data_IF_806970505155
#
_entry.id   IF_806970505155
#
_cell.length_a   1.000
_cell.length_b   1.000
_cell.length_c   1.000
_cell.angle_alpha   90.00
_cell.angle_beta   90.00
_cell.angle_gamma   90.00
#
_symmetry.space_group_name_H-M   'P 1'
#
loop_
_entity.id
_entity.type
_entity.pdbx_description
1 polymer ?
#
# COMPACT_ATOMS: atom_id res chain seq x y z
N UNK A 1 -13.46 -2.53 -4.93
CA UNK A 1 -12.90 -3.01 -4.37
C UNK A 1 -13.12 -4.74 -3.96
N UNK A 2 -14.01 -5.40 -3.66
CA UNK A 2 -14.51 -6.41 -3.62
C UNK A 2 -14.22 -7.38 -4.76
N UNK A 3 -14.28 -6.79 -6.02
CA UNK A 3 -13.89 -7.44 -7.44
C UNK A 3 -12.96 -7.83 -7.26
N UNK A 4 -11.99 -7.22 -6.90
CA UNK A 4 -10.04 -7.95 -6.83
C UNK A 4 -9.71 -8.99 -6.05
N UNK A 5 -10.04 -9.62 -5.08
CA UNK A 5 -9.80 -10.63 -4.38
C UNK A 5 -10.55 -11.53 -5.09
N UNK A 6 -11.82 -11.64 -5.86
CA UNK A 6 -12.21 -12.73 -6.57
C UNK A 6 -11.89 -12.56 -8.06
N UNK A 7 -11.39 -12.05 -8.56
CA UNK A 7 -11.26 -12.00 -9.81
C UNK A 7 -9.98 -11.81 -10.85
N UNK A 8 -8.74 -11.15 -9.78
CA UNK A 8 -7.38 -10.46 -10.39
C UNK A 8 -6.53 -10.88 -9.30
N UNK A 9 -6.52 -10.86 -7.60
CA UNK A 9 -5.53 -11.67 -6.68
C UNK A 9 -4.64 -12.84 -7.18
N UNK A 10 -5.51 -13.90 -7.68
CA UNK A 10 -4.70 -15.30 -7.54
C UNK A 10 -4.07 -14.79 -9.49
N UNK A 11 -4.47 -14.36 -10.06
CA UNK A 11 -3.92 -14.75 -11.72
C UNK A 11 -2.42 -13.15 -11.47
N UNK A 12 -2.98 -11.75 -10.64
CA UNK A 12 -1.68 -11.11 -10.05
C UNK A 12 -0.23 -11.44 -9.72
N UNK A 13 -0.88 -12.84 -8.42
CA UNK A 13 -0.17 -13.39 -7.85
C UNK A 13 0.75 -14.42 -8.47
N UNK A 14 0.19 -15.19 -9.79
CA UNK A 14 0.84 -16.27 -10.99
C UNK A 14 1.66 -15.40 -11.58
N UNK A 15 0.90 -14.11 -12.36
CA UNK A 15 1.94 -14.10 -12.82
C UNK A 15 3.10 -12.35 -12.27
N UNK A 16 3.21 -12.59 -11.05
CA UNK A 16 3.96 -11.87 -10.35
C UNK A 16 4.28 -10.73 -10.36
N UNK A 17 2.57 -9.71 -10.46
CA UNK A 17 2.19 -8.41 -10.32
C UNK A 17 2.01 -7.76 -9.03
N UNK A 18 2.00 -8.94 -8.23
CA UNK A 18 1.51 -8.71 -6.77
C UNK A 18 1.28 -9.50 -6.21
N UNK A 19 1.62 -9.41 -4.45
CA UNK A 19 0.97 -10.71 -3.43
C UNK A 19 0.66 -10.54 -2.74
N UNK A 20 -0.99 -11.22 -2.84
CA UNK A 20 -1.67 -10.97 -1.98
C UNK A 20 -2.23 -11.59 -0.34
N UNK A 21 -2.53 -11.41 -0.05
CA UNK A 21 -2.46 -12.38 1.69
C UNK A 21 -4.11 -12.23 2.44
N UNK A 22 -4.92 -12.73 2.92
CA UNK A 22 -6.05 -12.81 3.31
C UNK A 22 -5.75 -13.50 4.68
N UNK A 23 -7.15 -12.82 5.32
CA UNK A 23 -7.17 -13.53 6.99
C UNK A 23 -8.66 -13.86 7.10
N UNK A 24 -8.15 -15.70 7.45
CA UNK A 24 -9.94 -16.54 7.17
C UNK A 24 -10.28 -16.43 8.90
N UNK A 25 -11.36 -16.24 9.13
CA UNK A 25 -12.04 -16.28 10.15
C UNK A 25 -12.82 -17.64 10.38
N UNK A 26 -12.57 -18.80 11.29
CA UNK A 26 -13.37 -20.34 11.42
C UNK A 26 -13.33 -20.65 10.10
N UNK A 27 -11.80 -20.73 9.64
CA UNK A 27 -11.54 -21.55 8.35
C UNK A 27 -12.69 -21.29 6.98
N UNK A 28 -12.96 -20.46 7.26
CA UNK A 28 -14.78 -20.35 5.80
C UNK A 28 -14.68 -18.51 5.85
N UNK A 29 -14.25 -17.33 6.13
CA UNK A 29 -14.55 -16.09 6.06
C UNK A 29 -13.56 -15.38 6.01
N UNK A 30 -13.00 -15.01 4.88
CA UNK A 30 -12.17 -13.83 4.64
C UNK A 30 -13.10 -12.22 5.35
N UNK A 31 -12.18 -12.39 6.47
CA UNK A 31 -12.39 -10.80 7.18
C UNK A 31 -11.78 -9.49 6.71
N UNK A 32 -10.03 -9.88 5.94
CA UNK A 32 -9.54 -8.84 4.50
C UNK A 32 -8.51 -9.48 4.37
N UNK A 33 -8.28 -8.27 3.34
CA UNK A 33 -7.12 -9.01 2.46
C UNK A 33 -6.03 -7.42 2.30
N UNK A 34 -4.86 -7.89 2.03
CA UNK A 34 -3.68 -6.93 1.16
C UNK A 34 -3.05 -7.15 0.51
N UNK A 35 -3.14 -6.79 -0.88
CA UNK A 35 -2.07 -6.81 -1.91
C UNK A 35 -0.97 -5.50 -2.08
N UNK A 36 0.21 -6.00 -2.13
CA UNK A 36 1.28 -5.11 -2.56
C UNK A 36 1.79 -5.67 -3.73
N UNK A 37 2.85 -4.62 -4.11
CA UNK A 37 3.54 -4.94 -5.41
C UNK A 37 4.71 -3.91 -4.99
N UNK A 38 5.72 -4.52 -6.00
CA UNK A 38 6.99 -3.19 -5.93
C UNK A 38 7.04 -2.29 -6.42
N UNK A 39 6.88 -0.52 -6.37
CA UNK A 39 6.82 0.45 -7.22
C UNK A 39 7.98 1.15 -7.23
N UNK A 40 8.00 2.38 -8.05
CA UNK A 40 9.08 3.23 -7.92
C UNK A 40 8.30 5.07 -8.31
N UNK A 41 8.59 5.72 -7.40
CA UNK A 41 8.34 7.09 -7.63
C UNK A 41 9.07 7.98 -8.51
N UNK A 42 8.99 8.30 -9.58
CA UNK A 42 9.49 9.36 -10.70
C UNK A 42 10.19 10.57 -9.06
N UNK A 43 11.35 11.61 -9.39
CA UNK A 43 11.66 12.49 -8.48
C UNK A 43 11.17 13.96 -9.08
N UNK A 44 10.85 13.75 -10.24
CA UNK A 44 9.94 14.48 -11.06
C UNK A 44 8.75 15.34 -10.84
N UNK A 45 7.89 13.88 -10.85
CA UNK A 45 6.50 14.30 -10.51
C UNK A 45 6.23 14.37 -8.98
N UNK A 46 7.38 15.09 -7.86
CA UNK A 46 6.87 15.31 -6.47
C UNK A 46 7.76 16.55 -6.19
N UNK A 47 7.52 16.83 -5.17
CA UNK A 47 7.82 18.33 -4.65
C UNK A 47 9.08 18.11 -4.09
N UNK A 48 10.31 18.85 -4.39
CA UNK A 48 11.54 18.70 -3.85
C UNK A 48 11.79 19.44 -2.00
N UNK A 49 10.14 19.63 -1.76
CA UNK A 49 10.79 19.71 -0.05
C UNK A 49 10.12 18.57 0.26
N UNK A 50 9.91 17.81 0.02
CA UNK A 50 9.73 16.43 0.34
C UNK A 50 10.49 15.60 1.09
N UNK A 51 10.53 15.49 2.58
CA UNK A 51 11.56 14.80 3.35
C UNK A 51 12.16 13.68 2.73
N UNK A 52 11.02 12.80 2.03
CA UNK A 52 11.37 11.87 1.60
C UNK A 52 12.39 10.98 0.35
N UNK A 53 12.12 12.70 -0.39
CA UNK A 53 12.66 12.57 -1.52
C UNK A 53 14.81 13.41 -1.79
N UNK A 54 13.99 14.54 -0.29
CA UNK A 54 15.48 15.21 -0.09
C UNK A 54 16.52 14.27 -0.37
N UNK A 55 17.72 14.93 -0.27
CA UNK A 55 19.10 13.84 -0.28
C UNK A 55 19.59 12.38 -1.28
N UNK A 56 18.10 12.24 -1.85
CA UNK A 56 18.17 11.08 -3.09
C UNK A 56 18.82 11.92 -4.50
N UNK A 57 20.22 11.15 -5.11
CA UNK A 57 20.97 11.48 -6.28
C UNK A 57 19.72 10.90 -7.23
N UNK A 58 19.36 10.02 -7.58
CA UNK A 58 18.77 9.39 -8.37
C UNK A 58 17.59 10.29 -8.89
N UNK A 59 16.67 9.41 -10.39
CA UNK A 59 15.59 10.10 -10.49
C UNK A 59 13.99 9.29 -10.29
N UNK A 60 14.46 8.43 -9.27
CA UNK A 60 13.47 7.80 -8.99
C UNK A 60 13.64 7.28 -7.72
N UNK A 61 12.31 6.52 -6.77
CA UNK A 61 12.72 5.91 -5.58
C UNK A 61 11.77 4.92 -5.52
N UNK A 62 12.90 3.91 -4.83
CA UNK A 62 12.16 2.35 -4.98
C UNK A 62 11.27 2.35 -4.03
N UNK A 63 10.10 1.91 -3.69
CA UNK A 63 9.25 1.64 -2.75
C UNK A 63 8.22 0.79 -3.02
N UNK A 64 7.36 0.46 -1.97
CA UNK A 64 6.24 -0.70 -2.37
C UNK A 64 5.14 -0.11 -2.22
N UNK A 65 4.20 -0.63 -3.22
CA UNK A 65 2.77 -0.26 -2.97
C UNK A 65 1.74 -0.91 -2.39
N UNK A 66 0.91 -0.12 -1.79
CA UNK A 66 -0.06 -1.27 -1.18
C UNK A 66 -0.81 -1.26 -2.08
N UNK A 67 -1.30 -1.72 -3.49
CA UNK A 67 -2.37 -1.71 -4.16
C UNK A 67 -3.70 -2.22 -3.97
N UNK A 68 -4.32 -2.54 -2.91
CA UNK A 68 -5.37 -2.50 -2.28
C UNK A 68 -5.38 -3.28 -1.03
N UNK A 69 -6.68 -2.42 0.05
CA UNK A 69 -6.45 -3.13 0.96
C UNK A 69 -8.30 -3.14 1.52
N UNK A 70 -8.37 -4.02 2.01
CA UNK A 70 -10.30 -4.53 2.47
C UNK A 70 -10.13 -4.91 3.47
N UNK A 71 -11.14 -4.62 4.42
CA UNK A 71 -11.71 -5.53 6.13
C UNK A 71 -13.65 -5.77 5.45
N UNK A 72 -13.55 -6.73 5.46
CA UNK A 72 -15.38 -7.29 5.47
C UNK A 72 -16.11 -6.38 6.43
N UNK A 73 -17.24 -5.87 5.90
CA UNK A 73 -17.85 -5.24 6.47
C UNK A 73 -18.54 -4.98 7.73
N UNK A 74 -18.97 -6.27 7.98
CA UNK A 74 -19.16 -6.89 9.46
C UNK A 74 -18.21 -6.97 10.52
N UNK A 75 -16.91 -6.80 10.08
CA UNK A 75 -15.90 -6.99 10.77
C UNK A 75 -15.02 -5.38 10.87
N UNK A 76 -15.67 -4.34 10.63
CA UNK A 76 -15.15 -3.21 10.05
C UNK A 76 -15.13 -2.51 11.47
N UNK A 77 -14.38 -1.09 11.97
CA UNK A 77 -14.36 -1.25 13.05
C UNK A 77 -13.36 -2.00 14.22
N UNK A 78 -13.23 -3.00 14.28
CA UNK A 78 -12.17 -4.01 14.83
C UNK A 78 -10.85 -4.22 14.88
N UNK A 79 -10.30 -2.96 14.39
CA UNK A 79 -8.89 -3.22 14.46
C UNK A 79 -8.35 -3.65 13.09
N UNK A 80 -8.51 -4.31 12.47
CA UNK A 80 -8.11 -5.50 11.18
C UNK A 80 -7.34 -4.42 10.29
N UNK A 81 -8.16 -3.69 9.53
CA UNK A 81 -7.24 -2.83 8.45
C UNK A 81 -6.11 -2.22 8.96
N UNK A 82 -6.02 -1.47 10.15
CA UNK A 82 -4.63 -1.14 10.83
C UNK A 82 -3.50 -2.26 11.21
N UNK A 83 -3.90 -3.07 11.77
CA UNK A 83 -3.44 -4.69 11.83
C UNK A 83 -2.53 -5.15 10.50
N UNK A 84 -3.12 -4.63 9.23
CA UNK A 84 -3.10 -4.80 7.96
C UNK A 84 -1.52 -4.23 7.63
N UNK A 85 -2.19 -2.77 8.07
CA UNK A 85 -1.16 -1.84 7.48
C UNK A 85 0.11 -2.00 7.90
N UNK A 86 -0.24 -2.11 9.66
CA UNK A 86 1.27 -2.24 10.32
C UNK A 86 1.90 -3.63 9.82
N UNK A 87 1.43 -4.78 9.42
CA UNK A 87 1.71 -5.91 9.12
C UNK A 87 2.76 -6.01 7.82
N UNK A 88 2.49 -4.87 6.98
CA UNK A 88 2.86 -4.78 5.59
C UNK A 88 4.16 -3.77 5.80
N UNK A 89 4.43 -2.57 6.77
CA UNK A 89 5.17 -2.24 7.42
C UNK A 89 6.18 -2.74 8.06
N UNK A 90 5.82 -3.67 8.85
CA UNK A 90 7.28 -5.39 8.72
C UNK A 90 7.15 -5.87 8.01
N UNK A 91 6.74 -6.48 7.63
CA UNK A 91 7.20 -7.01 6.31
C UNK A 91 8.22 -6.47 4.87
N UNK A 92 7.93 -5.01 4.77
CA UNK A 92 8.75 -3.81 4.49
C UNK A 92 10.22 -3.71 4.99
N UNK A 93 10.47 -3.74 6.28
CA UNK A 93 11.38 -3.49 7.28
C UNK A 93 11.96 -4.62 6.80
N UNK A 94 11.46 -5.95 7.04
CA UNK A 94 12.06 -7.20 6.18
C UNK A 94 12.89 -7.10 4.99
N UNK A 95 12.19 -6.52 4.09
CA UNK A 95 12.72 -6.89 2.62
C UNK A 95 13.97 -5.71 2.75
N UNK A 96 13.64 -4.66 3.50
CA UNK A 96 14.62 -3.49 3.13
C UNK A 96 15.81 -3.52 3.71
N UNK A 97 16.41 -4.75 4.03
CA UNK A 97 17.56 -5.32 4.53
C UNK A 97 18.58 -5.81 3.48
N UNK A 98 17.70 -6.50 2.45
CA UNK A 98 18.16 -7.55 1.47
C UNK A 98 17.68 -6.34 -0.58
N UNK A 99 16.73 -6.14 -0.26
CA UNK A 99 16.43 -4.92 -1.45
C UNK A 99 16.30 -3.29 -0.84
N UNK A 100 16.33 -2.49 -2.21
CA UNK A 100 16.52 -1.19 -2.06
C UNK A 100 14.87 -0.62 -1.86
N UNK A 101 14.12 -0.35 -0.92
CA UNK A 101 12.81 -0.12 -0.18
C UNK A 101 12.68 1.03 0.56
N UNK A 102 11.92 2.26 0.00
CA UNK A 102 12.05 3.40 1.00
C UNK A 102 10.84 4.21 1.82
N UNK A 103 9.77 4.35 0.80
CA UNK A 103 7.93 4.29 1.27
C UNK A 103 7.47 3.50 0.98
N UNK A 104 6.55 3.43 2.15
CA UNK A 104 5.55 2.74 1.38
C UNK A 104 3.90 3.86 0.86
N UNK A 105 3.74 3.40 -0.18
CA UNK A 105 3.14 4.14 -1.06
C UNK A 105 1.22 3.23 -1.23
N UNK A 106 0.73 4.18 -1.55
CA UNK A 106 -0.69 3.89 -2.10
C UNK A 106 -1.57 4.94 -2.48
N UNK A 107 -2.68 4.62 -3.15
CA UNK A 107 -3.69 5.23 -3.63
C UNK A 107 -4.64 5.42 -2.81
N UNK A 108 -4.93 6.37 -2.29
CA UNK A 108 -6.46 6.36 -1.58
C UNK A 108 -7.18 6.81 -2.19
N UNK A 109 -8.89 6.80 -1.87
CA UNK A 109 -9.96 7.18 -2.17
C UNK A 109 -9.90 8.20 -0.88
N UNK A 110 -11.35 9.25 -1.60
CA UNK A 110 -10.86 10.49 -1.06
C UNK A 110 -11.72 10.32 0.87
N UNK A 111 -12.18 9.40 0.54
CA UNK A 111 -13.20 8.88 2.23
C UNK A 111 -11.92 8.52 3.38
N UNK A 112 -11.39 7.89 2.71
CA UNK A 112 -10.48 7.00 3.79
C UNK A 112 -9.06 7.89 3.96
N UNK A 113 -9.13 8.99 3.12
CA UNK A 113 -7.58 9.57 3.75
C UNK A 113 -7.37 9.84 5.26
N UNK A 114 -8.27 10.61 5.87
CA UNK A 114 -8.29 10.65 7.30
C UNK A 114 -7.90 9.40 8.30
N UNK A 115 -8.28 8.45 7.50
CA UNK A 115 -7.99 6.73 8.70
C UNK A 115 -6.55 6.98 7.85
N UNK A 116 -6.03 6.98 6.66
CA UNK A 116 -4.43 6.53 6.89
C UNK A 116 -3.73 7.98 7.74
N UNK A 117 -4.24 9.28 7.48
CA UNK A 117 -3.47 10.33 8.05
C UNK A 117 -3.10 9.58 9.77
N UNK A 118 -4.03 9.04 10.17
CA UNK A 118 -4.18 8.47 11.54
C UNK A 118 -3.31 7.32 12.25
N UNK A 119 -3.10 6.64 10.88
CA UNK A 119 -1.73 5.81 10.90
C UNK A 119 -0.46 6.38 10.45
N UNK A 120 -0.62 7.40 10.38
CA UNK A 120 0.73 8.40 10.42
C UNK A 120 1.44 8.33 8.78
N UNK A 121 0.53 8.30 8.00
CA UNK A 121 0.92 8.07 6.29
C UNK A 121 0.54 10.00 5.55
N UNK A 122 1.54 10.32 5.17
CA UNK A 122 1.48 11.62 4.67
C UNK A 122 1.08 11.89 3.57
N UNK A 123 0.33 13.28 2.90
CA UNK A 123 -0.18 13.37 1.82
C UNK A 123 0.82 13.42 0.77
N UNK A 124 1.47 12.87 0.07
CA UNK A 124 2.32 13.46 -1.12
C UNK A 124 1.47 14.23 -2.51
N UNK A 125 2.64 15.61 -2.23
CA UNK A 125 2.09 16.81 -3.29
C UNK A 125 2.52 16.64 -4.79
N UNK A 126 1.58 15.96 -5.57
CA UNK A 126 2.33 15.70 -6.76
C UNK A 126 2.30 17.22 -7.67
N UNK A 127 3.53 17.15 -8.54
CA UNK A 127 4.24 19.12 -9.19
C UNK A 127 3.32 19.40 -10.39
N UNK A 128 2.47 18.22 -10.47
CA UNK A 128 1.19 18.71 -11.95
C UNK A 128 0.52 17.37 -12.01
N UNK A 129 -0.45 17.70 -13.09
CA UNK A 129 -1.36 16.94 -13.25
C UNK A 129 -2.51 16.19 -12.64
N UNK A 130 -3.81 16.08 -12.25
CA UNK A 130 -4.92 15.47 -11.65
C UNK A 130 -5.29 14.68 -11.82
N UNK A 131 -5.32 13.30 -10.82
CA UNK A 131 -5.92 11.98 -11.34
C UNK A 131 -6.09 11.75 -9.41
N UNK A 132 -7.28 11.39 -9.41
CA UNK A 132 -7.55 10.83 -8.44
C UNK A 132 -7.19 9.19 -8.11
#
# INVERSE_FOLDING_TARGET
MVEHIKTRAIKDQKMKLGTTWAWIYDNKIIVGYISIAMFSIEKRIVSEQDKLFKNVPYGSIPALLIGQLAVHKNYEGRGIGRFRVLWVIDQVRRYSKNIGCRPVMLHSHGDVIEWYKKLKFGHLKWKKYHVF
#
